data_IF_164585768032
#
_entry.id   IF_164585768032
#
_cell.length_a   1.000
_cell.length_b   1.000
_cell.length_c   1.000
_cell.angle_alpha   90.00
_cell.angle_beta   90.00
_cell.angle_gamma   90.00
#
_symmetry.space_group_name_H-M   'P 1'
#
loop_
_entity.id
_entity.type
_entity.pdbx_description
1 polymer ?
#
# COMPACT_ATOMS: atom_id res chain seq x y z
N UNK A 1 -24.62 -7.90 14.95
CA UNK A 1 -23.86 -7.40 15.03
C UNK A 1 -22.48 -7.12 14.80
N UNK A 2 -21.80 -8.51 14.44
CA UNK A 2 -20.38 -8.92 14.18
C UNK A 2 -19.95 -8.37 13.03
N UNK A 3 -21.04 -8.11 11.88
CA UNK A 3 -20.60 -7.67 10.91
C UNK A 3 -20.48 -5.95 10.61
N UNK A 4 -21.00 -5.60 11.53
CA UNK A 4 -20.56 -3.94 11.75
C UNK A 4 -19.33 -3.49 12.42
N UNK A 5 -18.76 -4.63 13.30
CA UNK A 5 -17.40 -4.11 13.93
C UNK A 5 -16.37 -4.81 13.03
N UNK A 6 -16.55 -5.79 12.05
CA UNK A 6 -15.91 -6.10 11.43
C UNK A 6 -15.84 -4.90 9.80
N UNK A 7 -16.88 -4.13 9.72
CA UNK A 7 -16.90 -3.17 8.43
C UNK A 7 -16.44 -2.38 9.36
N UNK A 8 -16.40 -1.78 10.09
CA UNK A 8 -15.41 -0.44 11.09
C UNK A 8 -14.02 -0.79 10.75
N UNK A 9 -13.58 -2.14 11.59
CA UNK A 9 -12.29 -2.67 11.38
C UNK A 9 -11.68 -2.54 9.93
N UNK A 10 -12.78 -3.07 8.86
CA UNK A 10 -11.75 -2.94 7.17
C UNK A 10 -11.87 -1.61 6.90
N UNK A 11 -12.40 -0.36 7.41
CA UNK A 11 -12.90 0.98 7.08
C UNK A 11 -11.49 1.36 7.28
N UNK A 12 -11.08 1.04 9.04
CA UNK A 12 -10.04 1.97 9.83
C UNK A 12 -8.92 0.93 9.12
N UNK A 13 -8.86 0.01 8.71
CA UNK A 13 -7.55 -0.80 7.91
C UNK A 13 -7.42 -0.13 6.42
N UNK A 14 -8.21 0.19 5.87
CA UNK A 14 -8.20 0.72 4.55
C UNK A 14 -7.63 2.28 4.66
N UNK A 15 -8.45 3.39 5.44
CA UNK A 15 -8.20 4.28 5.85
C UNK A 15 -6.38 4.93 6.22
N UNK A 16 -5.85 3.72 6.70
CA UNK A 16 -4.51 3.85 7.00
C UNK A 16 -3.89 3.16 6.21
N UNK A 17 -4.27 2.22 4.98
CA UNK A 17 -3.89 2.06 3.81
C UNK A 17 -3.65 3.31 2.55
N UNK A 18 -4.36 4.13 2.58
CA UNK A 18 -5.01 5.39 1.69
C UNK A 18 -4.12 6.23 2.43
N UNK A 19 -3.85 6.19 3.27
CA UNK A 19 -2.74 7.72 4.05
C UNK A 19 -1.50 6.91 3.93
N UNK A 20 -0.75 6.20 4.00
CA UNK A 20 0.55 5.40 3.88
C UNK A 20 0.18 5.71 2.09
N UNK A 21 -0.29 5.62 1.21
CA UNK A 21 -0.20 5.43 -0.25
C UNK A 21 0.14 6.97 -0.93
N UNK A 22 -0.88 7.48 -0.33
CA UNK A 22 -0.86 9.05 -0.61
C UNK A 22 0.36 10.12 0.06
N UNK A 23 0.82 9.73 1.52
CA UNK A 23 2.25 9.93 1.82
C UNK A 23 3.84 9.09 0.61
N UNK A 24 3.17 8.20 0.60
CA UNK A 24 4.40 7.60 -0.19
C UNK A 24 4.66 8.39 -1.40
N UNK A 25 3.45 8.21 -2.44
CA UNK A 25 3.33 9.47 -3.58
C UNK A 25 3.54 10.61 -3.24
N UNK A 26 3.55 11.63 -2.54
CA UNK A 26 3.94 12.88 -2.17
C UNK A 26 5.51 13.15 -2.03
N UNK A 27 6.13 11.75 -1.04
CA UNK A 27 7.67 11.71 -1.32
C UNK A 27 8.01 11.62 -2.48
N UNK A 28 7.25 10.43 -3.01
CA UNK A 28 8.26 10.45 -4.52
C UNK A 28 8.25 11.76 -5.76
N UNK A 29 6.91 11.68 -5.42
CA UNK A 29 7.19 13.32 -6.45
C UNK A 29 8.12 14.21 -5.69
N UNK A 30 8.29 14.09 -4.99
CA UNK A 30 9.32 15.27 -3.87
C UNK A 30 10.68 15.03 -4.24
N UNK A 31 11.15 13.98 -5.00
CA UNK A 31 12.59 12.98 -5.24
C UNK A 31 13.07 12.59 -3.74
N UNK A 32 11.83 12.32 -2.98
CA UNK A 32 12.92 12.14 -1.36
C UNK A 32 13.10 10.64 -1.14
N UNK A 33 12.10 9.69 -2.01
CA UNK A 33 11.87 8.34 -1.95
C UNK A 33 11.79 7.65 -3.10
N UNK A 34 12.73 6.35 -3.27
CA UNK A 34 12.62 5.62 -4.49
C UNK A 34 11.14 4.82 -4.45
N UNK A 35 10.08 5.14 -4.94
CA UNK A 35 8.91 4.44 -5.01
C UNK A 35 8.88 3.29 -6.00
N UNK A 36 9.74 3.22 -6.55
CA UNK A 36 9.79 1.55 -7.13
C UNK A 36 10.64 0.46 -6.74
N UNK A 37 11.59 0.68 -6.17
CA UNK A 37 12.17 0.25 -4.52
C UNK A 37 11.45 0.02 -3.65
N UNK A 38 10.78 0.76 -3.01
CA UNK A 38 9.92 0.79 -1.99
C UNK A 38 8.55 -0.54 -2.45
N UNK A 39 8.45 -0.14 -3.25
CA UNK A 39 7.05 -1.10 -3.89
C UNK A 39 7.80 -2.52 -3.92
N UNK A 40 9.01 -2.46 -4.58
CA UNK A 40 9.93 -4.09 -4.36
C UNK A 40 10.17 -4.51 -3.25
N UNK A 41 10.15 -3.54 -2.22
CA UNK A 41 10.76 -3.87 -0.33
C UNK A 41 9.18 -4.83 -0.27
N UNK A 42 8.13 -4.10 -0.41
CA UNK A 42 6.81 -5.05 0.22
C UNK A 42 6.50 -5.81 -0.46
N UNK A 43 6.70 -5.82 -1.47
CA UNK A 43 6.25 -7.34 -2.20
C UNK A 43 7.30 -8.53 -1.82
N UNK A 44 8.39 -7.66 -1.36
CA UNK A 44 9.45 -9.03 -0.66
C UNK A 44 9.43 -9.19 0.43
N UNK A 45 8.82 -8.91 1.69
CA UNK A 45 8.56 -8.33 3.07
C UNK A 45 8.49 -9.54 3.27
N UNK A 46 9.18 -10.43 4.10
CA UNK A 46 9.39 -11.48 4.54
C UNK A 46 9.30 -11.10 6.32
N UNK A 47 8.32 -11.63 7.16
CA UNK A 47 8.29 -11.32 8.36
C UNK A 47 9.30 -13.18 8.98
N UNK A 48 10.62 -12.69 9.80
CA UNK A 48 11.18 -13.72 10.35
C UNK A 48 9.97 -14.86 11.41
N UNK A 49 9.04 -14.03 11.85
CA UNK A 49 7.68 -14.51 12.96
C UNK A 49 6.65 -15.35 12.40
N UNK A 50 6.81 -16.15 11.66
CA UNK A 50 5.56 -16.54 10.48
C UNK A 50 4.53 -17.17 11.26
N UNK A 51 3.23 -17.04 11.22
CA UNK A 51 2.38 -17.24 12.07
C UNK A 51 1.30 -16.97 10.36
N UNK A 52 0.49 -17.91 11.01
CA UNK A 52 -1.35 -17.83 9.37
C UNK A 52 -1.43 -16.07 9.10
N UNK A 53 -1.62 -15.51 10.23
CA UNK A 53 -1.85 -14.32 9.97
C UNK A 53 -0.94 -13.18 9.04
N UNK A 54 -0.03 -13.99 8.96
CA UNK A 54 1.41 -12.96 7.92
C UNK A 54 0.56 -13.79 6.41
N UNK A 55 0.26 -13.89 6.13
CA UNK A 55 -0.35 -14.67 4.84
C UNK A 55 -1.65 -13.54 4.23
N UNK A 56 -2.27 -13.32 5.33
CA UNK A 56 -3.13 -12.17 4.88
C UNK A 56 -2.11 -10.64 4.84
N UNK A 57 -1.67 -10.41 5.63
CA UNK A 57 -0.71 -9.25 5.61
C UNK A 57 0.13 -8.97 4.40
N UNK A 58 0.76 -10.37 3.68
CA UNK A 58 1.66 -10.48 2.86
C UNK A 58 0.98 -9.80 1.88
N UNK A 59 -0.51 -10.46 1.31
CA UNK A 59 -1.64 -10.09 0.28
C UNK A 59 -1.65 -8.89 0.37
N UNK A 60 -2.42 -8.30 1.33
CA UNK A 60 -2.27 -6.69 1.54
C UNK A 60 -1.08 -6.21 0.97
N UNK A 61 0.01 -6.38 1.98
CA UNK A 61 1.30 -5.51 1.14
C UNK A 61 1.24 -5.98 -0.76
N UNK A 62 1.17 -6.84 -1.13
CA UNK A 62 1.62 -6.95 -2.43
C UNK A 62 0.00 -5.80 -3.30
N UNK A 63 -0.98 -6.11 -2.58
CA UNK A 63 -2.14 -5.25 -3.21
C UNK A 63 -1.74 -3.82 -3.12
N UNK A 64 -0.80 -3.26 -2.08
CA UNK A 64 -0.43 -1.77 -1.86
C UNK A 64 0.16 -1.35 -2.43
N UNK A 65 1.53 -2.80 -2.84
CA UNK A 65 2.64 -2.55 -3.96
C UNK A 65 1.73 -1.58 -5.63
N UNK A 66 1.05 -3.13 -5.65
CA UNK A 66 0.13 -2.59 -7.11
C UNK A 66 -0.54 -1.25 -6.92
N UNK A 67 -1.36 -0.94 -6.06
CA UNK A 67 -1.80 0.32 -5.83
C UNK A 67 -1.17 1.41 -6.22
N UNK A 68 0.25 1.33 -5.67
CA UNK A 68 0.89 2.34 -5.91
C UNK A 68 1.72 2.45 -7.23
N UNK A 69 2.23 1.04 -7.81
CA UNK A 69 2.39 1.17 -9.32
C UNK A 69 1.51 1.83 -10.38
N UNK A 70 -0.25 1.58 -9.86
CA UNK A 70 -1.15 2.01 -10.78
C UNK A 70 -1.81 3.41 -10.83
N UNK A 71 -1.23 4.40 -9.28
CA UNK A 71 -1.42 5.22 -9.38
C UNK A 71 0.07 6.06 -10.01
N UNK A 72 1.28 5.50 -9.71
CA UNK A 72 2.47 6.20 -10.46
C UNK A 72 2.22 6.04 -11.97
N UNK A 73 1.39 5.07 -13.05
CA UNK A 73 1.17 4.90 -14.09
C UNK A 73 0.14 6.07 -14.66
N UNK A 74 -0.28 6.33 -13.71
CA UNK A 74 -1.59 6.95 -13.83
C UNK A 74 -1.28 8.48 -13.58
N UNK A 75 -0.19 8.95 -13.32
CA UNK A 75 0.58 10.38 -12.87
C UNK A 75 1.37 10.63 -14.23
N UNK A 76 1.81 8.93 -14.64
CA UNK A 76 2.90 9.12 -15.89
C UNK A 76 2.62 9.46 -17.03
N UNK A 77 0.85 8.96 -17.23
CA UNK A 77 -0.05 8.75 -18.32
C UNK A 77 -0.74 9.99 -18.81
N UNK A 78 -1.02 11.39 -17.44
CA UNK A 78 -1.01 12.28 -17.63
C UNK A 78 -0.39 13.29 -18.12
N UNK A 79 -0.36 13.89 -19.76
CA UNK A 79 0.78 14.90 -19.46
C UNK A 79 0.09 16.00 -18.39
N UNK A 80 1.05 16.54 -17.86
CA UNK A 80 0.91 18.02 -17.14
C UNK A 80 0.33 18.77 -18.32
N UNK A 81 -0.82 19.28 -18.15
CA UNK A 81 -1.61 20.36 -19.13
C UNK A 81 -1.38 21.47 -18.23
#
# INVERSE_FOLDING_TARGET
>A
MQTRDFDELGGRIEGVAQALLLLTADLEMRGLIDGPRLAQAWRSARSPNALALLETARHTLAELAQALDDARSYRQSQPHS
#
